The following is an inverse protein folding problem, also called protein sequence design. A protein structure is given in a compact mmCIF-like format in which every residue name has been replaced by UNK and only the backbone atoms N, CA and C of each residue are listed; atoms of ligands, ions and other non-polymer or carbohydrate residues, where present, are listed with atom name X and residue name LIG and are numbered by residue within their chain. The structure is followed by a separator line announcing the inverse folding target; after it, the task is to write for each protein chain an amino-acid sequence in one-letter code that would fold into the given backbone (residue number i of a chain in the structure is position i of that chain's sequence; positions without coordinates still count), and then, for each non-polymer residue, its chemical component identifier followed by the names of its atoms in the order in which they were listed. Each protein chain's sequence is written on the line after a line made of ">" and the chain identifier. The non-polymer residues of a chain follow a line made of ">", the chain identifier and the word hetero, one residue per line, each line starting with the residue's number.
data_IF_128905532682
#
_entry.id   IF_128905532682
#
_cell.length_a   1.000
_cell.length_b   1.000
_cell.length_c   1.000
_cell.angle_alpha   90.00
_cell.angle_beta   90.00
_cell.angle_gamma   90.00
#
_symmetry.space_group_name_H-M   'P 1'
#
loop_
_entity.id
_entity.type
_entity.pdbx_description
1 polymer ?
#
# COMPACT_ATOMS: atom_id res chain seq x y z
N UNK A 1 16.48 65.49 7.86
CA UNK A 1 15.32 65.21 8.67
C UNK A 1 13.62 65.02 7.87
N UNK A 2 12.96 63.57 8.73
CA UNK A 2 12.38 63.37 7.86
C UNK A 2 12.03 62.78 5.82
N UNK A 3 12.24 61.84 6.01
CA UNK A 3 10.90 60.64 5.87
C UNK A 3 10.07 60.50 4.32
N UNK A 4 9.83 59.55 3.81
CA UNK A 4 9.27 58.28 3.93
C UNK A 4 9.74 57.06 2.95
N UNK A 5 9.55 56.04 2.88
CA UNK A 5 9.77 54.76 2.26
C UNK A 5 8.66 54.45 1.98
N UNK A 6 8.25 54.31 0.85
CA UNK A 6 6.78 53.32 0.52
C UNK A 6 6.87 52.06 0.15
N UNK A 7 6.42 51.39 1.76
CA UNK A 7 6.15 50.20 1.88
C UNK A 7 5.07 49.21 1.54
N UNK A 8 5.55 48.93 -0.19
CA UNK A 8 4.09 48.38 -0.67
C UNK A 8 3.87 46.82 0.43
N UNK A 9 2.74 46.55 0.87
CA UNK A 9 2.33 45.56 1.63
C UNK A 9 1.66 44.72 0.84
N UNK A 10 1.88 43.89 0.21
CA UNK A 10 1.31 42.80 -0.60
C UNK A 10 0.21 42.09 0.93
N UNK A 11 -0.96 42.00 0.00
CA UNK A 11 -2.06 41.41 1.36
C UNK A 11 -1.81 40.26 0.50
N UNK A 12 -1.37 39.19 1.08
CA UNK A 12 -2.13 38.23 0.79
C UNK A 12 -3.69 37.93 1.51
N UNK A 13 -4.45 37.81 0.50
CA UNK A 13 -6.18 37.69 0.49
C UNK A 13 -5.75 36.02 1.10
N UNK A 14 -5.72 35.13 1.60
CA UNK A 14 -5.89 34.21 2.61
C UNK A 14 -7.12 33.99 1.77
N UNK A 15 -7.96 33.47 0.95
CA UNK A 15 -9.45 32.96 1.06
C UNK A 15 -9.21 31.87 1.75
N UNK A 16 -9.24 31.87 3.30
CA UNK A 16 -10.39 31.27 3.92
C UNK A 16 -11.43 30.66 3.75
N UNK A 17 -11.47 29.62 3.25
CA UNK A 17 -13.20 28.71 3.08
C UNK A 17 -13.59 28.93 4.09
N UNK A 18 -14.63 29.64 4.59
CA UNK A 18 -15.19 29.88 5.75
C UNK A 18 -15.62 27.99 5.81
N UNK A 19 -15.46 27.85 6.76
CA UNK A 19 -15.74 26.06 7.55
C UNK A 19 -17.15 26.13 7.35
N UNK A 20 -18.14 25.41 6.63
CA UNK A 20 -19.58 25.48 7.16
C UNK A 20 -19.58 25.32 8.47
N UNK A 21 -20.04 26.11 8.96
CA UNK A 21 -20.67 25.67 10.85
C UNK A 21 -20.92 24.08 10.97
N UNK A 22 -20.46 23.71 11.86
CA UNK A 22 -20.47 22.14 12.24
C UNK A 22 -21.84 22.26 12.31
N UNK A 23 -22.76 21.36 11.68
CA UNK A 23 -24.20 20.80 11.50
C UNK A 23 -24.32 20.13 12.87
N UNK A 24 -23.63 19.39 13.58
CA UNK A 24 -23.86 18.77 14.57
C UNK A 24 -23.22 19.78 15.83
N UNK A 25 -22.95 20.84 15.84
CA UNK A 25 -22.24 21.82 17.07
C UNK A 25 -23.59 22.68 16.65
N UNK A 26 -24.33 22.70 16.38
CA UNK A 26 -26.14 23.31 16.48
C UNK A 26 -27.13 22.59 16.95
N UNK A 27 -26.84 21.42 16.86
CA UNK A 27 -27.65 20.62 17.53
C UNK A 27 -27.68 20.05 19.01
N UNK A 28 -28.81 20.08 19.78
CA UNK A 28 -28.82 19.43 21.31
C UNK A 28 -28.23 18.54 21.24
N UNK A 29 -28.29 18.33 22.95
CA UNK A 29 -27.91 16.51 23.06
C UNK A 29 -28.78 15.67 22.57
N UNK A 30 -30.21 15.74 22.61
CA UNK A 30 -31.28 14.84 22.40
C UNK A 30 -31.33 14.82 20.83
N UNK A 31 -31.27 15.74 19.88
CA UNK A 31 -31.40 15.89 18.75
C UNK A 31 -30.04 15.29 18.22
N UNK A 32 -29.10 15.52 18.85
CA UNK A 32 -27.51 14.68 18.52
C UNK A 32 -28.13 13.16 18.66
N UNK A 33 -28.48 12.69 19.86
CA UNK A 33 -29.07 11.14 20.01
C UNK A 33 -29.86 10.73 18.93
N UNK A 34 -30.83 11.57 18.94
CA UNK A 34 -32.24 11.33 17.65
C UNK A 34 -31.50 10.94 16.21
N UNK A 35 -30.59 11.92 15.71
CA UNK A 35 -30.01 11.62 14.46
C UNK A 35 -29.10 10.38 14.54
N UNK A 36 -28.15 10.08 15.63
CA UNK A 36 -27.71 9.37 15.67
C UNK A 36 -28.31 8.01 15.43
N UNK A 37 -29.21 7.67 16.39
CA UNK A 37 -30.26 6.22 16.02
C UNK A 37 -31.19 6.40 14.89
N UNK A 38 -31.40 7.65 14.44
CA UNK A 38 -32.18 7.29 12.79
C UNK A 38 -31.38 6.65 11.94
N UNK A 39 -29.91 7.03 11.99
CA UNK A 39 -28.58 7.07 10.99
C UNK A 39 -28.47 5.45 11.39
N UNK A 40 -28.52 5.05 12.80
CA UNK A 40 -28.27 3.78 13.03
C UNK A 40 -29.17 2.65 12.69
N UNK A 41 -30.23 2.85 12.16
CA UNK A 41 -31.35 2.48 11.67
C UNK A 41 -31.17 2.44 9.83
N UNK A 42 -30.90 3.62 9.39
CA UNK A 42 -31.13 3.65 8.39
C UNK A 42 -29.74 3.03 7.54
N UNK A 43 -28.64 2.49 8.40
CA UNK A 43 -27.90 1.51 8.09
C UNK A 43 -26.29 2.60 7.90
N UNK A 44 -26.55 3.72 8.34
CA UNK A 44 -25.48 4.82 8.01
C UNK A 44 -24.37 4.97 9.02
N UNK A 45 -23.09 3.45 9.58
CA UNK A 45 -23.01 3.36 10.29
C UNK A 45 -21.80 4.59 11.05
N UNK A 46 -20.96 5.58 9.69
CA UNK A 46 -20.45 6.12 10.14
C UNK A 46 -20.91 7.43 10.80
N UNK A 47 -22.14 8.20 10.22
CA UNK A 47 -22.93 9.47 10.46
C UNK A 47 -23.70 9.28 12.02
N UNK A 48 -24.16 7.92 12.46
CA UNK A 48 -24.35 7.54 13.50
C UNK A 48 -23.47 7.89 14.67
N UNK A 49 -22.12 7.01 14.41
CA UNK A 49 -20.98 7.08 15.24
C UNK A 49 -20.74 8.67 14.93
N UNK A 50 -20.68 9.14 14.36
CA UNK A 50 -20.31 10.20 14.76
C UNK A 50 -21.44 11.29 15.35
N UNK A 51 -22.63 10.99 15.02
CA UNK A 51 -24.29 12.00 16.22
C UNK A 51 -23.50 11.23 17.78
N UNK A 52 -23.68 10.36 17.76
CA UNK A 52 -23.83 9.86 18.90
C UNK A 52 -22.56 10.01 20.31
N UNK A 53 -21.22 9.95 19.19
CA UNK A 53 -20.64 10.62 19.97
C UNK A 53 -20.64 12.03 20.52
N UNK A 54 -20.97 12.80 19.10
CA UNK A 54 -21.35 14.15 19.64
C UNK A 54 -22.14 14.38 21.10
N UNK A 55 -23.28 13.64 21.01
CA UNK A 55 -24.07 13.14 21.90
C UNK A 55 -23.76 12.93 23.42
N UNK A 56 -22.72 11.97 23.39
CA UNK A 56 -22.00 11.61 24.54
C UNK A 56 -21.48 12.33 25.14
N UNK A 57 -20.52 13.58 24.05
CA UNK A 57 -19.46 14.49 24.53
C UNK A 57 -20.08 15.46 25.32
N UNK A 58 -21.32 15.86 25.23
CA UNK A 58 -22.30 17.19 25.96
C UNK A 58 -22.81 16.41 27.86
N UNK A 59 -22.60 15.24 27.83
CA UNK A 59 -22.33 14.61 29.40
C UNK A 59 -24.25 14.42 29.59
N UNK A 60 -25.11 14.13 29.02
CA UNK A 60 -26.55 14.30 29.71
C UNK A 60 -26.14 12.95 30.26
N UNK A 61 -26.54 12.79 31.31
CA UNK A 61 -26.55 11.33 31.98
C UNK A 61 -28.12 10.78 31.36
N UNK A 62 -28.75 11.39 31.33
CA UNK A 62 -30.56 10.11 30.95
C UNK A 62 -30.48 9.96 29.77
N UNK A 63 -29.36 10.66 28.60
CA UNK A 63 -28.78 10.22 27.11
C UNK A 63 -27.52 9.18 27.41
N UNK A 64 -26.93 9.24 28.47
CA UNK A 64 -25.72 8.35 28.57
C UNK A 64 -25.95 7.00 28.17
N UNK A 65 -26.70 6.42 28.74
CA UNK A 65 -26.59 5.35 29.09
C UNK A 65 -27.09 4.86 27.51
N UNK A 66 -28.30 5.24 26.85
CA UNK A 66 -29.46 4.83 25.46
C UNK A 66 -27.83 5.19 24.48
N UNK A 67 -27.05 6.17 24.43
CA UNK A 67 -26.15 6.49 23.60
C UNK A 67 -24.75 5.47 23.24
N UNK A 68 -24.62 5.07 25.00
CA UNK A 68 -23.36 3.84 24.50
C UNK A 68 -23.99 3.31 23.85
N UNK A 69 -25.09 1.86 24.48
CA UNK A 69 -25.93 1.07 23.64
C UNK A 69 -25.40 1.09 22.23
N UNK A 70 -26.10 2.27 21.90
CA UNK A 70 -26.29 2.72 20.40
C UNK A 70 -25.08 2.93 19.54
N UNK A 71 -23.91 3.89 20.47
CA UNK A 71 -22.62 3.37 19.63
C UNK A 71 -22.04 1.82 19.98
N UNK A 72 -22.18 1.30 21.16
CA UNK A 72 -21.57 -0.28 20.84
C UNK A 72 -22.49 -1.15 19.66
N UNK A 73 -23.68 -0.96 19.25
CA UNK A 73 -24.01 -1.64 17.86
C UNK A 73 -23.13 -0.82 16.53
N UNK A 74 -22.98 0.41 16.83
CA UNK A 74 -22.57 1.29 15.55
C UNK A 74 -21.56 0.78 15.57
N UNK A 75 -20.08 0.31 16.28
CA UNK A 75 -18.89 0.20 16.41
C UNK A 75 -18.90 -1.67 15.79
N UNK A 76 -19.90 -2.13 16.59
CA UNK A 76 -19.50 -3.51 15.75
C UNK A 76 -20.05 -3.59 14.57
N UNK A 77 -21.44 -3.13 14.38
CA UNK A 77 -21.43 -3.08 12.70
C UNK A 77 -20.33 -2.54 11.52
N UNK A 78 -19.72 -1.45 12.00
CA UNK A 78 -18.83 -1.50 11.53
C UNK A 78 -17.58 -1.79 11.27
N UNK A 79 -17.22 -2.81 11.85
CA UNK A 79 -16.34 -4.17 12.11
C UNK A 79 -17.21 -5.40 11.62
N UNK A 80 -17.96 -5.39 11.33
CA UNK A 80 -18.96 -6.79 10.70
C UNK A 80 -19.17 -5.90 9.09
N UNK A 81 -19.20 -5.06 8.63
CA UNK A 81 -19.39 -4.42 7.58
C UNK A 81 -17.79 -4.20 6.63
N UNK A 82 -16.18 -3.76 7.67
CA UNK A 82 -15.18 -4.20 7.26
C UNK A 82 -14.89 -5.27 6.95
N UNK A 83 -15.60 -6.60 7.54
CA UNK A 83 -15.54 -7.84 7.34
C UNK A 83 -16.18 -8.74 6.33
N UNK A 84 -17.03 -7.76 5.26
CA UNK A 84 -17.73 -7.92 3.98
C UNK A 84 -18.94 -8.45 4.82
N UNK A 85 -19.41 -8.37 5.75
CA UNK A 85 -20.61 -8.80 6.68
C UNK A 85 -20.56 -9.97 7.76
N UNK A 86 -19.38 -10.46 7.68
CA UNK A 86 -18.76 -11.83 8.25
C UNK A 86 -18.50 -11.24 9.44
N UNK A 87 -18.67 -12.11 10.78
CA UNK A 87 -17.97 -12.29 12.11
C UNK A 87 -16.68 -12.71 12.49
N UNK A 88 -16.63 -13.40 11.48
CA UNK A 88 -14.75 -14.06 11.57
C UNK A 88 -14.18 -14.22 10.54
N UNK A 89 -12.38 -13.96 10.38
CA UNK A 89 -12.00 -14.46 9.12
C UNK A 89 -12.78 -15.34 8.48
N UNK A 90 -12.02 -15.06 7.09
CA UNK A 90 -12.17 -16.19 6.08
C UNK A 90 -11.45 -17.21 5.91
N UNK A 91 -12.17 -18.41 6.29
CA UNK A 91 -10.83 -19.63 6.60
C UNK A 91 -10.33 -20.30 5.59
N UNK A 92 -10.62 -19.62 4.10
CA UNK A 92 -10.61 -20.03 2.94
C UNK A 92 -8.99 -19.21 2.75
N UNK A 93 -8.76 -17.68 3.41
CA UNK A 93 -7.85 -17.45 3.45
C UNK A 93 -6.40 -17.87 4.17
N UNK A 94 -6.91 -18.04 5.04
CA UNK A 94 -6.00 -19.01 5.96
C UNK A 94 -5.26 -20.44 5.53
N UNK A 95 -6.30 -21.18 5.11
CA UNK A 95 -6.24 -22.61 4.06
C UNK A 95 -5.10 -22.29 2.80
N UNK A 96 -5.82 -21.02 2.06
CA UNK A 96 -4.86 -20.97 1.13
C UNK A 96 -3.35 -20.30 1.81
N UNK A 97 -3.02 -19.69 2.60
CA UNK A 97 -1.94 -19.63 2.73
C UNK A 97 -0.88 -20.55 3.44
N UNK A 98 -2.10 -21.69 3.88
CA UNK A 98 -1.25 -22.84 4.69
C UNK A 98 -0.55 -23.71 3.19
N UNK A 99 -1.92 -23.75 2.21
CA UNK A 99 -1.41 -24.81 1.07
C UNK A 99 -0.60 -24.54 0.41
N UNK A 100 0.04 -22.64 0.37
CA UNK A 100 1.22 -22.24 -0.56
C UNK A 100 2.51 -22.65 0.49
N UNK A 101 2.87 -22.91 1.77
CA UNK A 101 3.46 -23.21 2.46
C UNK A 101 3.77 -24.85 2.39
N UNK A 102 2.89 -25.74 2.24
CA UNK A 102 3.26 -27.14 2.00
C UNK A 102 3.56 -27.17 0.43
N UNK A 103 3.08 -26.17 -0.21
CA UNK A 103 4.13 -26.44 -2.03
C UNK A 103 5.30 -25.83 -1.80
N UNK A 104 5.44 -24.81 -1.03
CA UNK A 104 6.77 -24.59 -1.22
C UNK A 104 7.78 -25.61 -0.35
N UNK A 105 7.01 -26.26 0.57
CA UNK A 105 7.71 -27.13 1.25
C UNK A 105 8.68 -28.73 0.04
N UNK A 106 7.07 -29.05 -0.57
CA UNK A 106 7.20 -29.75 -1.59
C UNK A 106 8.42 -29.69 -2.82
N UNK A 107 8.33 -28.14 -3.62
CA UNK A 107 9.19 -27.65 -4.04
C UNK A 107 10.43 -27.84 -4.17
N UNK A 108 10.53 -26.80 -2.49
CA UNK A 108 12.40 -26.98 -1.92
C UNK A 108 12.79 -28.51 -1.75
N UNK A 109 12.27 -28.84 -1.67
CA UNK A 109 12.11 -30.78 -0.96
C UNK A 109 12.93 -31.34 -2.81
N UNK A 110 12.00 -31.34 -3.94
CA UNK A 110 12.00 -31.72 -4.99
C UNK A 110 13.28 -31.34 -5.73
N UNK A 111 13.58 -29.85 -5.31
CA UNK A 111 14.59 -29.10 -5.48
C UNK A 111 15.66 -29.54 -5.56
N UNK A 112 16.06 -29.54 -4.34
CA UNK A 112 17.07 -30.22 -3.35
C UNK A 112 17.36 -31.73 -4.02
N UNK A 113 16.36 -33.08 -4.05
CA UNK A 113 16.96 -34.01 -4.45
C UNK A 113 17.55 -34.07 -5.69
N UNK A 114 17.15 -32.85 -6.99
CA UNK A 114 17.74 -32.91 -8.04
C UNK A 114 18.96 -32.31 -8.08
N UNK A 115 19.33 -31.42 -7.32
CA UNK A 115 20.46 -30.91 -6.83
C UNK A 115 21.52 -31.54 -6.14
N UNK A 116 21.15 -33.14 -5.60
CA UNK A 116 21.93 -33.94 -5.18
C UNK A 116 22.33 -35.16 -6.30
N UNK A 117 20.92 -34.97 -6.79
CA UNK A 117 21.29 -36.41 -8.18
C UNK A 117 22.46 -35.63 -9.06
N UNK A 118 22.27 -34.44 -9.57
CA UNK A 118 22.78 -33.62 -10.76
C UNK A 118 24.58 -33.81 -9.97
N UNK A 119 24.73 -33.82 -8.91
CA UNK A 119 26.01 -33.58 -8.17
C UNK A 119 26.60 -34.74 -8.63
N UNK A 120 26.13 -35.71 -7.84
CA UNK A 120 26.50 -36.99 -8.10
C UNK A 120 27.06 -37.85 -9.12
N UNK A 121 25.88 -37.31 -10.07
CA UNK A 121 26.07 -37.94 -11.61
C UNK A 121 27.45 -37.57 -12.14
N UNK A 122 27.60 -36.17 -11.91
CA UNK A 122 28.96 -35.32 -12.42
C UNK A 122 30.10 -36.03 -11.50
N UNK A 123 29.88 -36.09 -10.33
CA UNK A 123 31.19 -37.13 -9.62
C UNK A 123 30.90 -38.60 -9.98
N UNK A 124 30.25 -38.90 -10.55
CA UNK A 124 30.89 -40.22 -11.11
C UNK A 124 30.95 -40.24 -12.43
N UNK A 125 30.99 -38.98 -13.27
CA UNK A 125 31.87 -38.79 -14.61
C UNK A 125 30.50 -39.14 -15.36
N UNK A 126 29.08 -39.15 -15.20
CA UNK A 126 27.78 -38.98 -16.29
C UNK A 126 27.83 -38.22 -16.55
N UNK A 127 26.81 -37.92 -17.69
CA UNK A 127 25.95 -37.08 -18.00
C UNK A 127 24.83 -36.80 -16.85
N UNK A 128 24.24 -35.41 -15.80
CA UNK A 128 22.81 -35.74 -15.81
C UNK A 128 21.85 -35.67 -16.36
N UNK A 129 20.88 -36.49 -16.08
CA UNK A 129 19.52 -36.06 -16.66
C UNK A 129 19.18 -34.70 -16.26
N UNK A 130 18.82 -33.94 -17.24
CA UNK A 130 18.28 -32.60 -16.62
C UNK A 130 16.98 -32.45 -16.68
N UNK A 131 16.23 -33.42 -17.67
CA UNK A 131 14.28 -33.22 -17.53
C UNK A 131 13.97 -33.12 -16.01
N UNK A 132 13.90 -33.94 -15.39
CA UNK A 132 13.22 -33.95 -13.89
C UNK A 132 13.47 -32.30 -13.05
N UNK A 133 15.30 -32.06 -13.04
CA UNK A 133 15.49 -30.54 -12.41
C UNK A 133 15.13 -29.48 -13.27
N UNK A 134 14.76 -29.44 -14.43
CA UNK A 134 14.12 -28.41 -15.22
C UNK A 134 13.22 -28.28 -14.75
N UNK A 135 11.93 -29.55 -14.82
CA UNK A 135 10.91 -29.23 -13.78
C UNK A 135 10.49 -28.89 -12.82
N UNK A 136 11.22 -29.32 -11.76
CA UNK A 136 11.28 -28.99 -10.64
C UNK A 136 11.95 -27.58 -10.68
N UNK A 137 12.59 -26.98 -10.99
CA UNK A 137 13.12 -25.66 -11.21
C UNK A 137 11.79 -24.81 -11.83
N UNK A 138 11.31 -25.01 -12.62
CA UNK A 138 10.22 -24.41 -13.55
C UNK A 138 8.76 -24.32 -12.18
N UNK A 139 8.51 -25.34 -11.27
CA UNK A 139 7.90 -25.25 -10.41
C UNK A 139 7.97 -24.43 -8.95
N UNK A 140 9.10 -24.75 -8.65
CA UNK A 140 9.61 -23.50 -7.71
C UNK A 140 9.92 -22.44 -8.00
N UNK A 141 9.85 -21.80 -9.19
CA UNK A 141 9.88 -20.69 -10.01
C UNK A 141 8.19 -19.78 -9.78
N UNK A 142 7.71 -21.16 -9.96
CA UNK A 142 6.31 -20.59 -10.38
C UNK A 142 5.40 -20.27 -8.62
N UNK A 143 5.91 -21.13 -7.61
CA UNK A 143 5.71 -20.89 -6.31
C UNK A 143 5.73 -19.80 -5.56
N UNK A 144 7.46 -19.62 -5.68
CA UNK A 144 7.95 -18.94 -5.56
C UNK A 144 7.03 -17.07 -5.84
N UNK A 145 6.76 -17.01 -7.14
CA UNK A 145 6.15 -15.93 -7.30
C UNK A 145 4.53 -15.92 -7.01
N UNK A 146 3.90 -17.01 -6.88
CA UNK A 146 2.76 -17.23 -6.43
C UNK A 146 2.58 -16.40 -4.67
N UNK A 147 3.56 -16.65 -3.92
CA UNK A 147 3.93 -16.82 -2.40
C UNK A 147 4.09 -14.99 -2.77
N UNK A 148 4.90 -14.59 -2.88
CA UNK A 148 5.65 -13.09 -3.59
C UNK A 148 4.20 -12.28 -3.55
N UNK A 149 3.42 -12.54 -4.66
CA UNK A 149 2.12 -12.13 -4.69
C UNK A 149 0.89 -12.13 -3.59
N UNK A 150 0.99 -13.36 -2.97
CA UNK A 150 -0.28 -13.49 -1.68
C UNK A 150 0.77 -12.60 -0.51
N UNK A 151 1.73 -12.23 -0.17
CA UNK A 151 1.67 -12.37 1.25
C UNK A 151 1.78 -10.83 1.45
N UNK A 152 1.53 -9.71 0.54
CA UNK A 152 0.78 -8.65 0.89
C UNK A 152 -0.22 -8.44 0.75
N UNK A 153 -0.82 -9.22 0.36
CA UNK A 153 -2.29 -9.19 0.47
C UNK A 153 -3.45 -9.75 1.49
N UNK A 154 -2.44 -10.64 1.84
CA UNK A 154 -2.42 -11.37 3.59
C UNK A 154 -2.18 -10.86 4.41
N UNK A 155 -1.10 -9.72 4.54
CA UNK A 155 -1.11 -8.53 5.25
C UNK A 155 -1.89 -7.51 5.84
N UNK A 156 -2.62 -6.88 3.97
CA UNK A 156 -3.44 -6.31 4.16
C UNK A 156 -4.72 -6.71 4.98
N UNK A 157 -5.01 -8.32 4.48
CA UNK A 157 -5.95 -8.39 5.35
C UNK A 157 -6.10 -8.74 6.58
N UNK A 158 -4.80 -9.25 7.50
CA UNK A 158 -4.28 -9.19 8.65
C UNK A 158 -4.28 -7.58 9.81
N UNK A 159 -3.90 -6.38 8.77
CA UNK A 159 -4.30 -4.94 9.01
C UNK A 159 -5.48 -4.63 8.80
N UNK A 160 -6.20 -4.90 8.38
CA UNK A 160 -7.56 -4.71 8.14
C UNK A 160 -8.46 -5.52 9.64
N UNK A 161 -8.44 -6.69 9.72
CA UNK A 161 -8.61 -7.37 11.45
C UNK A 161 -8.06 -6.57 12.31
N UNK A 162 -6.38 -6.12 11.97
CA UNK A 162 -6.61 -5.71 13.63
C UNK A 162 -7.57 -4.10 14.25
N UNK A 163 -8.04 -3.54 12.66
CA UNK A 163 -8.79 -2.46 12.53
C UNK A 163 -10.24 -3.02 13.33
N UNK A 164 -10.89 -3.66 12.91
CA UNK A 164 -11.91 -4.74 13.13
C UNK A 164 -11.74 -4.90 14.85
N UNK A 165 -10.85 -5.54 15.69
CA UNK A 165 -10.69 -6.30 16.87
C UNK A 165 -10.84 -4.50 17.52
N UNK A 166 -9.99 -3.90 16.97
CA UNK A 166 -10.05 -2.59 17.62
C UNK A 166 -11.04 -1.88 17.79
N UNK A 167 -11.85 -1.92 17.11
CA UNK A 167 -13.17 -1.69 16.97
C UNK A 167 -14.61 -2.31 17.75
N UNK A 168 -14.47 -3.33 17.86
CA UNK A 168 -15.30 -4.18 18.53
C UNK A 168 -14.43 -4.19 19.85
N UNK A 169 -13.11 -4.21 20.38
CA UNK A 169 -12.82 -4.03 21.79
C UNK A 169 -13.52 -2.54 22.62
N UNK A 170 -13.72 -1.37 21.23
CA UNK A 170 -14.48 -0.35 21.91
C UNK A 170 -15.78 -0.73 22.01
N UNK A 171 -16.81 -1.52 20.63
CA UNK A 171 -17.99 -1.57 21.17
C UNK A 171 -18.03 -2.49 22.74
N UNK A 172 -17.42 -3.34 23.00
CA UNK A 172 -17.58 -4.09 24.33
C UNK A 172 -17.73 -3.35 24.99
N UNK A 173 -17.00 -2.32 25.30
CA UNK A 173 -16.36 -1.38 26.14
C UNK A 173 -17.75 -0.14 26.93
N UNK A 174 -18.27 0.07 25.21
CA UNK A 174 -19.93 0.97 25.42
C UNK A 174 -20.92 -0.29 25.82
N UNK A 175 -20.74 -1.03 25.76
CA UNK A 175 -21.69 -2.01 26.36
C UNK A 175 -21.78 -2.58 27.77
N UNK A 176 -20.30 -2.80 28.27
CA UNK A 176 -20.49 -2.39 29.60
C UNK A 176 -20.56 -1.14 29.91
N UNK A 177 -19.86 -0.26 30.05
CA UNK A 177 -20.70 1.20 30.17
C UNK A 177 -21.93 1.21 30.02
N UNK A 178 -22.74 1.10 29.32
CA UNK A 178 -24.07 1.38 29.18
C UNK A 178 -24.74 -0.02 31.13
N UNK A 179 -24.24 -1.17 30.74
CA UNK A 179 -25.06 -1.96 31.74
C UNK A 179 -24.16 -1.39 33.04
N UNK A 180 -23.07 -0.83 33.46
CA UNK A 180 -22.61 -0.50 34.15
C UNK A 180 -23.40 0.73 35.15
N UNK A 181 -23.83 1.32 33.69
CA UNK A 181 -25.10 2.73 34.87
C UNK A 181 -25.83 2.47 34.83
N UNK A 182 -26.81 1.06 34.82
CA UNK A 182 -27.88 0.51 34.99
C UNK A 182 -27.73 -1.24 35.06
N UNK A 183 -27.71 -1.95 35.87
CA UNK A 183 -27.64 -3.00 35.67
C UNK A 183 -28.68 -4.12 35.45
N UNK A 184 -29.83 -3.14 35.13
CA UNK A 184 -31.21 -3.96 34.51
C UNK A 184 -31.00 -4.50 33.29
N UNK A 185 -29.84 -3.38 32.45
CA UNK A 185 -29.61 -3.34 31.12
C UNK A 185 -29.06 -4.81 30.70
N UNK A 186 -29.75 -6.22 30.77
CA UNK A 186 -28.98 -7.31 30.27
C UNK A 186 -28.84 -7.01 29.32
N UNK A 187 -29.77 -6.59 27.59
CA UNK A 187 -29.07 -7.00 26.56
C UNK A 187 -27.70 -5.94 26.29
N UNK A 188 -27.26 -5.12 26.94
CA UNK A 188 -26.16 -4.50 26.94
C UNK A 188 -24.69 -5.27 27.58
N UNK A 189 -24.90 -6.23 28.55
CA UNK A 189 -24.22 -7.11 28.99
C UNK A 189 -24.25 -8.55 28.46
N UNK A 190 -25.31 -9.06 27.78
CA UNK A 190 -25.30 -10.25 27.07
C UNK A 190 -24.63 -9.81 25.04
N UNK A 191 -24.81 -8.69 24.84
CA UNK A 191 -23.96 -8.14 23.48
C UNK A 191 -22.44 -7.82 24.01
N UNK A 192 -21.97 -7.65 25.30
CA UNK A 192 -20.67 -7.15 25.19
C UNK A 192 -19.90 -8.95 25.62
N UNK A 193 -20.69 -9.46 26.14
CA UNK A 193 -20.32 -10.80 25.96
C UNK A 193 -20.07 -11.67 24.77
N UNK A 194 -21.39 -11.53 24.12
CA UNK A 194 -21.16 -12.10 22.58
C UNK A 194 -20.36 -11.60 21.73
N UNK A 195 -19.80 -10.26 21.78
CA UNK A 195 -18.90 -10.05 21.24
C UNK A 195 -17.67 -10.30 21.79
N UNK A 196 -17.30 -10.49 22.99
CA UNK A 196 -15.97 -11.02 23.40
C UNK A 196 -15.54 -12.15 22.83
N UNK A 197 -16.56 -13.51 22.27
CA UNK A 197 -16.30 -14.93 21.99
C UNK A 197 -15.99 -14.38 20.57
N UNK A 198 -16.61 -13.68 19.35
CA UNK A 198 -16.00 -13.46 18.56
C UNK A 198 -15.12 -12.45 18.28
N UNK A 199 -14.42 -11.89 18.92
CA UNK A 199 -12.99 -11.09 19.35
C UNK A 199 -12.40 -12.50 19.73
N UNK A 200 -12.55 -13.39 20.19
CA UNK A 200 -11.44 -14.38 20.87
C UNK A 200 -11.24 -14.95 19.69
N UNK A 201 -12.52 -15.39 18.78
CA UNK A 201 -12.04 -16.27 17.23
C UNK A 201 -11.01 -15.54 16.62
N UNK A 202 -11.67 -14.26 16.15
CA UNK A 202 -10.75 -13.10 15.25
C UNK A 202 -9.83 -13.02 15.74
N UNK A 203 -9.06 -12.76 17.07
CA UNK A 203 -8.11 -12.53 16.93
C UNK A 203 -6.84 -13.81 16.91
N UNK A 204 -7.99 -15.18 17.54
CA UNK A 204 -6.92 -16.24 17.27
C UNK A 204 -6.55 -16.51 15.88
N UNK A 205 -7.68 -16.56 14.57
CA UNK A 205 -7.86 -16.80 13.46
C UNK A 205 -6.76 -15.47 12.94
N UNK A 206 -6.21 -14.55 13.43
CA UNK A 206 -5.85 -13.26 13.14
C UNK A 206 -3.86 -13.44 12.98
N UNK A 207 -3.92 -14.31 14.26
CA UNK A 207 -2.45 -14.65 15.05
C UNK A 207 -2.11 -15.82 13.87
N UNK A 208 -2.61 -16.59 13.43
CA UNK A 208 -2.79 -18.23 13.39
C UNK A 208 -2.16 -17.53 11.65
N UNK A 209 -3.07 -16.38 10.68
CA UNK A 209 -2.37 -15.93 9.73
C UNK A 209 -1.36 -14.80 9.89
N UNK A 210 -0.51 -14.13 10.84
CA UNK A 210 0.20 -13.72 10.82
C UNK A 210 1.55 -14.82 10.96
N UNK A 211 1.42 -15.67 12.18
CA UNK A 211 2.21 -16.94 12.06
C UNK A 211 2.53 -17.18 10.67
N UNK A 212 1.51 -17.96 9.70
CA UNK A 212 1.51 -18.48 8.36
C UNK A 212 2.68 -17.75 7.43
N UNK A 213 1.97 -16.25 7.45
CA UNK A 213 2.55 -15.05 6.90
C UNK A 213 4.16 -15.38 7.44
N UNK A 214 3.90 -15.04 8.83
CA UNK A 214 6.00 -15.04 8.69
C UNK A 214 6.31 -16.33 8.13
N UNK A 215 6.28 -17.41 8.30
CA UNK A 215 6.80 -18.72 7.82
C UNK A 215 6.71 -18.85 6.16
N UNK A 216 5.55 -18.14 5.76
CA UNK A 216 5.49 -18.26 4.54
C UNK A 216 7.33 -16.94 3.70
N UNK A 217 7.32 -16.10 4.54
CA UNK A 217 8.71 -15.33 4.13
C UNK A 217 9.88 -16.06 4.20
N UNK A 218 9.64 -16.65 5.11
CA UNK A 218 10.98 -17.62 5.56
C UNK A 218 11.08 -18.61 4.22
N UNK A 219 10.11 -19.16 3.90
CA UNK A 219 9.67 -20.39 2.48
C UNK A 219 10.03 -19.72 1.28
N UNK A 220 9.95 -18.29 1.25
CA UNK A 220 10.26 -17.68 -0.23
C UNK A 220 11.87 -17.41 -0.19
N UNK A 221 12.54 -16.81 1.01
CA UNK A 221 13.79 -16.54 0.71
C UNK A 221 14.33 -18.32 0.46
N UNK A 222 14.23 -19.08 0.92
CA UNK A 222 14.64 -20.77 0.91
C UNK A 222 14.34 -20.94 -0.38
N UNK A 223 13.17 -20.56 -0.76
CA UNK A 223 12.68 -20.80 -2.35
C UNK A 223 13.87 -20.08 -3.12
N UNK A 224 13.72 -19.11 -2.60
CA UNK A 224 15.05 -18.13 -3.86
C UNK A 224 16.39 -18.59 -3.69
N UNK A 225 16.92 -19.21 -2.56
CA UNK A 225 18.09 -19.83 -2.54
C UNK A 225 18.28 -21.05 -3.17
N UNK A 226 17.15 -21.79 -2.89
CA UNK A 226 17.41 -23.21 -3.92
C UNK A 226 16.96 -23.10 -5.21
N UNK A 227 16.02 -22.67 -5.34
CA UNK A 227 15.72 -21.64 -6.75
C UNK A 227 17.71 -21.60 -7.95
N UNK A 228 18.37 -20.47 -7.02
CA UNK A 228 19.51 -20.61 -7.49
C UNK A 228 20.70 -21.32 -7.46
N UNK A 229 20.99 -22.26 -6.33
CA UNK A 229 21.29 -23.36 -6.52
C UNK A 229 20.96 -24.43 -7.78
N UNK A 230 19.76 -24.87 -7.94
CA UNK A 230 19.59 -25.27 -9.21
C UNK A 230 19.96 -25.06 -10.31
N UNK A 231 19.28 -23.65 -10.72
CA UNK A 231 19.62 -23.04 -11.88
C UNK A 231 21.22 -23.10 -12.30
N UNK A 232 21.95 -23.09 -11.24
CA UNK A 232 23.26 -22.80 -11.26
C UNK A 232 24.17 -24.40 -12.06
N UNK A 233 23.81 -25.66 -11.73
CA UNK A 233 23.35 -26.28 -11.84
C UNK A 233 22.94 -27.54 -13.36
N UNK A 234 21.97 -26.73 -13.85
CA UNK A 234 21.49 -26.74 -15.59
C UNK A 234 22.19 -26.01 -16.39
N UNK A 235 22.84 -26.77 -17.25
CA UNK A 235 23.33 -25.88 -19.15
C UNK A 235 22.43 -25.14 -19.21
N UNK A 236 22.86 -23.67 -19.86
CA UNK A 236 22.00 -22.53 -20.03
C UNK A 236 21.23 -22.64 -21.01
N UNK A 237 21.08 -23.39 -21.92
CA UNK A 237 20.48 -24.15 -22.68
C UNK A 237 19.35 -24.60 -22.51
N UNK A 238 19.18 -25.20 -21.24
CA UNK A 238 17.96 -26.18 -20.84
C UNK A 238 17.20 -25.51 -19.41
N UNK A 239 17.82 -24.23 -18.97
CA UNK A 239 17.28 -23.62 -18.22
C UNK A 239 15.97 -23.32 -18.73
N UNK A 240 14.54 -23.34 -17.68
CA UNK A 240 13.46 -23.01 -18.22
C UNK A 240 13.35 -20.85 -18.72
N UNK A 241 12.10 -21.07 -19.45
CA UNK A 241 12.08 -19.85 -20.14
C UNK A 241 11.71 -18.67 -18.65
N UNK A 242 10.91 -19.15 -17.60
CA UNK A 242 10.50 -18.83 -16.66
C UNK A 242 11.70 -18.35 -15.64
N UNK A 243 13.26 -18.41 -15.64
CA UNK A 243 14.03 -18.12 -14.96
C UNK A 243 14.91 -17.11 -15.36
N UNK A 244 14.82 -16.17 -16.10
CA UNK A 244 15.18 -14.53 -16.19
C UNK A 244 14.37 -13.67 -15.58
N UNK A 245 12.89 -13.81 -15.49
CA UNK A 245 11.71 -13.18 -14.48
C UNK A 245 11.36 -11.76 -15.23
N UNK A 246 10.36 -11.57 -15.36
CA UNK A 246 9.69 -10.39 -16.03
C UNK A 246 10.44 -8.74 -15.91
N UNK A 247 11.39 -8.82 -15.45
CA UNK A 247 11.65 -7.53 -14.98
C UNK A 247 12.19 -6.73 -13.85
N UNK A 248 11.60 -7.99 -12.78
CA UNK A 248 11.98 -7.59 -10.98
C UNK A 248 13.12 -8.13 -11.02
N UNK A 249 14.52 -7.42 -10.30
CA UNK A 249 15.53 -8.02 -10.29
C UNK A 249 15.47 -8.91 -9.24
N UNK A 250 14.50 -9.01 -8.18
CA UNK A 250 14.14 -10.24 -7.29
C UNK A 250 13.72 -11.47 -7.76
N UNK A 251 13.17 -11.19 -9.24
CA UNK A 251 12.78 -12.53 -9.77
C UNK A 251 13.61 -12.68 -10.89
N UNK A 252 14.72 -12.62 -10.93
CA UNK A 252 16.06 -12.72 -11.62
C UNK A 252 16.67 -14.21 -11.22
N UNK A 253 16.38 -15.56 -11.95
CA UNK A 253 16.94 -16.83 -10.73
C UNK A 253 18.74 -17.17 -12.11
N UNK A 254 18.87 -16.61 -13.00
CA UNK A 254 19.77 -16.75 -13.71
C UNK A 254 21.30 -16.23 -12.79
N UNK A 255 22.12 -17.29 -12.84
CA UNK A 255 23.35 -16.91 -12.49
C UNK A 255 23.68 -15.44 -13.50
N UNK A 256 24.94 -14.55 -12.26
CA UNK A 256 25.18 -13.25 -12.95
C UNK A 256 25.49 -13.17 -14.31
N UNK A 257 26.20 -14.29 -14.66
CA UNK A 257 27.09 -13.96 -16.21
C UNK A 257 26.04 -14.46 -17.25
N UNK A 258 25.07 -15.02 -17.00
CA UNK A 258 24.34 -15.28 -17.83
C UNK A 258 22.76 -14.24 -17.56
N UNK A 259 22.67 -13.73 -17.19
CA UNK A 259 21.67 -11.79 -17.11
C UNK A 259 21.77 -11.61 -18.28
N UNK A 260 21.08 -11.09 -18.92
CA UNK A 260 20.89 -10.17 -19.88
C UNK A 260 21.35 -9.04 -19.70
N UNK A 261 22.50 -7.78 -20.43
CA UNK A 261 22.54 -6.92 -19.82
C UNK A 261 21.15 -5.82 -19.42
N UNK A 262 21.22 -4.99 -17.94
CA UNK A 262 19.85 -4.35 -18.11
C UNK A 262 19.76 -3.43 -19.46
N UNK A 263 18.47 -3.72 -19.95
CA UNK A 263 18.19 -2.97 -21.32
C UNK A 263 17.52 -1.51 -20.55
N UNK A 264 18.55 -1.02 -20.24
CA UNK A 264 18.46 0.73 -19.69
C UNK A 264 17.21 1.18 -21.01
N UNK A 265 15.97 0.62 -20.94
CA UNK A 265 14.73 1.17 -21.32
C UNK A 265 15.36 2.76 -20.61
N UNK A 266 15.59 4.01 -20.65
CA UNK A 266 15.89 5.22 -20.33
C UNK A 266 14.17 5.70 -19.92
N UNK A 267 13.71 5.03 -18.55
CA UNK A 267 13.21 5.44 -17.40
C UNK A 267 13.95 6.68 -16.63
N UNK A 268 13.65 7.56 -16.99
CA UNK A 268 13.93 8.97 -15.90
C UNK A 268 14.02 8.46 -14.64
N UNK A 269 15.18 7.82 -13.65
CA UNK A 269 14.98 7.73 -12.18
C UNK A 269 15.90 8.89 -11.95
N UNK A 270 15.29 10.38 -11.49
CA UNK A 270 15.87 11.24 -11.16
C UNK A 270 16.93 11.21 -10.41
N UNK A 271 18.48 11.61 -10.86
CA UNK A 271 19.29 11.08 -10.10
C UNK A 271 19.51 11.75 -8.28
N UNK A 272 19.81 11.30 -7.06
CA UNK A 272 19.65 11.05 -6.23
C UNK A 272 20.82 12.32 -6.21
N UNK A 273 20.70 13.38 -5.42
CA UNK A 273 21.02 14.54 -4.97
C UNK A 273 22.40 14.24 -4.66
N UNK A 274 23.41 14.54 -5.33
CA UNK A 274 25.17 14.34 -5.36
C UNK A 274 26.02 13.41 -5.99
N UNK A 275 25.28 12.83 -7.30
CA UNK A 275 25.67 12.11 -7.91
C UNK A 275 26.19 12.13 -9.09
N UNK A 276 27.42 12.73 -9.46
CA UNK A 276 28.00 12.97 -11.07
C UNK A 276 27.28 12.90 -12.17
N UNK A 277 26.31 13.58 -12.93
CA UNK A 277 25.60 13.61 -14.13
C UNK A 277 26.37 13.12 -15.12
N UNK A 278 26.72 12.00 -15.77
CA UNK A 278 26.96 11.79 -16.82
C UNK A 278 26.50 11.99 -18.10
N UNK A 279 26.48 12.81 -19.00
CA UNK A 279 26.45 13.83 -19.97
C UNK A 279 27.06 13.21 -21.06
N UNK A 280 25.70 13.51 -21.99
CA UNK A 280 25.98 12.75 -23.65
C UNK A 280 27.03 13.36 -23.68
N UNK A 281 27.96 12.84 -25.10
CA UNK A 281 29.04 14.10 -25.65
C UNK A 281 28.14 15.15 -26.67
N UNK A 282 26.96 14.49 -26.63
CA UNK A 282 26.20 15.63 -27.53
C UNK A 282 25.31 16.99 -27.14
N UNK A 283 25.15 16.55 -25.38
CA UNK A 283 24.81 17.41 -24.45
C UNK A 283 25.93 17.99 -23.70
N UNK A 284 26.73 17.44 -23.64
CA UNK A 284 28.42 18.33 -23.36
C UNK A 284 28.60 19.38 -24.41
N UNK A 285 28.83 19.11 -25.58
CA UNK A 285 29.11 20.20 -27.04
C UNK A 285 27.63 21.17 -27.13
N UNK A 286 26.68 21.05 -27.02
CA UNK A 286 25.27 21.85 -26.80
C UNK A 286 25.59 22.68 -25.16
N UNK A 287 26.08 22.29 -24.66
CA UNK A 287 26.32 23.05 -22.76
C UNK A 287 27.53 23.89 -22.93
N UNK A 288 28.73 23.40 -24.22
CA UNK A 288 29.79 24.15 -23.86
C UNK A 288 29.58 25.56 -25.32
N UNK A 289 28.28 24.93 -26.28
CA UNK A 289 28.12 26.04 -27.19
C UNK A 289 27.15 27.72 -26.71
N UNK A 290 26.47 26.54 -25.79
CA UNK A 290 25.73 27.87 -25.30
C UNK A 290 26.32 28.51 -24.04
N UNK A 291 27.49 28.00 -23.21
CA UNK A 291 28.36 28.60 -22.79
C UNK A 291 29.24 30.09 -23.21
N UNK A 292 29.48 28.97 -24.67
CA UNK A 292 29.99 30.07 -25.67
C UNK A 292 29.10 31.26 -26.18
N UNK A 293 28.27 31.24 -26.81
CA UNK A 293 26.91 32.42 -26.52
C UNK A 293 26.92 33.29 -25.47
N UNK A 294 27.55 32.93 -24.30
CA UNK A 294 27.47 33.48 -22.40
C UNK A 294 28.68 34.54 -22.42
N UNK A 295 29.51 33.90 -23.22
CA UNK A 295 30.79 34.83 -23.40
C UNK A 295 30.85 35.86 -24.32
N UNK A 296 30.66 35.59 -25.65
CA UNK A 296 30.46 36.29 -26.64
C UNK A 296 29.28 37.75 -26.53
N UNK A 297 28.39 37.70 -25.53
CA UNK A 297 27.49 39.08 -25.05
C UNK A 297 28.26 39.71 -24.01
N UNK A 298 28.92 40.72 -24.70
CA UNK A 298 29.14 42.21 -23.94
C UNK A 298 28.13 42.58 -23.22
N UNK A 299 28.70 42.71 -21.33
CA UNK A 299 27.74 42.80 -20.24
C UNK A 299 27.15 44.33 -20.73
N UNK A 300 25.73 44.64 -20.46
CA UNK A 300 25.35 45.88 -20.91
C UNK A 300 25.66 46.85 -19.82
N UNK A 301 26.30 48.03 -20.50
CA UNK A 301 26.64 48.83 -19.72
C UNK A 301 25.49 49.81 -20.01
N UNK A 302 24.71 50.33 -19.00
CA UNK A 302 23.67 51.52 -19.13
C UNK A 302 24.40 52.64 -20.38
N UNK A 303 23.52 53.43 -21.14
CA UNK A 303 23.03 54.41 -21.09
C UNK A 303 22.22 54.85 -22.65
N UNK A 304 21.18 55.58 -22.52
CA UNK A 304 20.20 56.03 -23.24
C UNK A 304 20.48 56.70 -24.93
N UNK A 305 19.79 56.83 -25.73
CA UNK A 305 18.00 56.44 -25.86
C UNK A 305 17.75 56.41 -27.92
N UNK A 306 17.10 55.99 -28.06
CA UNK A 306 15.74 55.91 -29.14
C UNK A 306 16.61 56.26 -30.68
N UNK A 307 16.48 54.92 -31.52
CA UNK A 307 15.13 55.60 -32.65
C UNK A 307 14.35 54.49 -33.02
N UNK A 308 13.31 54.27 -33.45
CA UNK A 308 12.97 52.99 -34.04
C UNK A 308 12.78 53.45 -35.69
N UNK A 309 12.40 52.49 -36.84
CA UNK A 309 11.32 51.30 -36.57
C UNK A 309 11.31 50.71 -37.92
N UNK A 310 10.55 49.76 -38.00
CA UNK A 310 9.40 49.28 -38.99
C UNK A 310 10.10 48.03 -39.74
N UNK A 311 8.51 47.22 -39.86
CA UNK A 311 8.28 46.28 -40.77
C UNK A 311 9.13 45.03 -40.83
N UNK A 312 8.45 43.83 -41.19
CA UNK A 312 6.66 43.41 -41.63
C UNK A 312 6.79 41.81 -41.95
N UNK A 313 5.85 41.46 -41.28
CA UNK A 313 5.08 40.28 -41.62
C UNK A 313 5.60 38.93 -43.17
N UNK A 314 5.46 37.83 -42.91
CA UNK A 314 4.19 37.33 -43.23
C UNK A 314 3.36 36.60 -42.88
N UNK A 315 1.48 36.29 -43.15
CA UNK A 315 1.03 35.16 -43.66
C UNK A 315 0.90 33.92 -42.19
N UNK A 316 -0.65 33.82 -41.87
CA UNK A 316 -1.63 33.65 -42.40
C UNK A 316 -1.41 32.35 -42.57
N UNK A 317 -2.37 30.74 -42.72
CA UNK A 317 -3.60 30.78 -42.24
C UNK A 317 -3.78 29.04 -41.86
N UNK A 318 -4.16 28.95 -41.03
CA UNK A 318 -5.40 28.09 -40.50
C UNK A 318 -5.41 26.56 -40.83
N UNK A 319 -5.74 25.85 -39.54
CA UNK A 319 -6.90 25.17 -39.84
C UNK A 319 -7.39 24.59 -38.34
N UNK A 320 -8.17 24.90 -37.88
CA UNK A 320 -8.84 24.37 -36.56
C UNK A 320 -10.21 23.80 -37.37
N UNK A 321 -10.31 22.64 -36.31
CA UNK A 321 -12.10 22.38 -36.27
C UNK A 321 -12.15 21.87 -35.09
N UNK A 322 -12.95 22.14 -34.29
CA UNK A 322 -13.51 21.95 -32.74
C UNK A 322 -15.20 21.16 -33.54
N UNK A 323 -15.33 20.50 -33.02
CA UNK A 323 -16.69 19.55 -32.97
C UNK A 323 -16.73 18.97 -34.01
#
# INVERSE_FOLDING_TARGET
>A
MKSLLPLLLIAATAFAAEKAPDELALLDTRELHNRGTLRLQQGDLVGAEEALRASLARNDDVLRLPALHNLGHVRFGRGKVALGGKTVGDVTELSIARSYLEASDADISDMQDQIEIIDKAKADGKEPDYVPAVSALGGGIGTYRTVKKLIPKEEAMVAKRAGVIASWVRSVGDFRSAHELNTQDQPSLQNAEAIEELLRALKRETLALEETIADQRKKQEELREVIRELAKRIPPDKLPQNAEGEGDDDENFLPEGMQKPKGGTGGKTDPREGQEKRMSEQEARSSLESLKGEFGRKMPTSDKPGNSPGGNKPSSEAKKKDY
#
